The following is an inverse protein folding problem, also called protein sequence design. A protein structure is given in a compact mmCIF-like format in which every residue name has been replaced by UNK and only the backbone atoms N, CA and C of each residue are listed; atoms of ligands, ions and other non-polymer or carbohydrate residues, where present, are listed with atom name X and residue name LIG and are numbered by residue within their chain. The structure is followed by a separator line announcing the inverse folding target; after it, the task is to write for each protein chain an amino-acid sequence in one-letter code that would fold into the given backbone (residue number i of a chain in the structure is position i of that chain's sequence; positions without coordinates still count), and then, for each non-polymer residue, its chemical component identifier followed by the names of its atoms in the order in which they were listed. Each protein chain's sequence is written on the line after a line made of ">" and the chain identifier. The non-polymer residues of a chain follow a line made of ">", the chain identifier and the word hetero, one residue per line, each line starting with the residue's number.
data_IF_017098839650
#
_entry.id   IF_017098839650
#
_cell.length_a   1.000
_cell.length_b   1.000
_cell.length_c   1.000
_cell.angle_alpha   90.00
_cell.angle_beta   90.00
_cell.angle_gamma   90.00
#
_symmetry.space_group_name_H-M   'P 1'
#
loop_
_entity.id
_entity.type
_entity.pdbx_description
1 polymer ?
#
# COMPACT_ATOMS: atom_id res chain seq x y z
N UNK A 1 -15.38 -9.48 15.35
CA UNK A 1 -16.95 -9.62 14.86
C UNK A 1 -17.16 -9.67 13.13
N UNK A 2 -17.76 -10.13 12.65
CA UNK A 2 -17.82 -10.59 11.36
C UNK A 2 -18.86 -9.49 10.79
N UNK A 3 -17.99 -8.30 10.19
CA UNK A 3 -18.46 -7.03 9.69
C UNK A 3 -18.75 -8.05 8.65
N UNK A 4 -20.67 -7.33 8.09
CA UNK A 4 -21.48 -7.54 7.38
C UNK A 4 -20.89 -6.84 6.29
N UNK A 5 -20.35 -7.63 4.99
CA UNK A 5 -20.57 -6.43 4.15
C UNK A 5 -21.63 -6.67 3.67
N UNK A 6 -22.17 -5.88 3.55
CA UNK A 6 -24.05 -5.48 2.79
C UNK A 6 -23.71 -5.32 1.21
N UNK A 7 -23.99 -6.68 0.78
CA UNK A 7 -23.49 -6.49 -0.62
C UNK A 7 -24.32 -5.39 -1.70
N UNK A 8 -23.77 -4.54 -1.94
CA UNK A 8 -24.38 -3.48 -2.78
C UNK A 8 -25.01 -3.89 -4.24
N UNK A 9 -26.46 -4.35 -4.01
CA UNK A 9 -26.66 -5.15 -5.41
C UNK A 9 -27.54 -4.63 -6.46
N UNK A 10 -26.93 -3.25 -6.61
CA UNK A 10 -27.35 -2.19 -8.08
C UNK A 10 -26.55 -0.06 -7.53
N UNK A 11 -26.36 -0.25 -8.57
CA UNK A 11 -25.77 1.08 -9.09
C UNK A 11 -26.23 2.46 -8.30
N UNK A 12 -27.73 2.15 -7.78
CA UNK A 12 -28.90 3.35 -7.73
C UNK A 12 -28.51 2.80 -5.65
N UNK A 13 -28.07 2.24 -4.83
CA UNK A 13 -27.51 2.26 -3.68
C UNK A 13 -26.26 2.83 -3.77
N UNK A 14 -25.63 3.48 -4.30
CA UNK A 14 -23.81 3.69 -4.34
C UNK A 14 -24.11 5.05 -3.34
N UNK A 15 -23.58 4.77 -2.42
CA UNK A 15 -23.14 5.88 -1.12
C UNK A 15 -22.94 7.57 -2.12
N UNK A 16 -23.55 8.74 -2.18
CA UNK A 16 -23.13 10.07 -2.79
C UNK A 16 -21.41 10.13 -1.85
N UNK A 17 -20.04 10.09 -3.06
CA UNK A 17 -19.00 10.48 -3.06
C UNK A 17 -18.16 9.20 -2.54
N UNK A 18 -18.87 7.44 -3.05
CA UNK A 18 -18.17 6.58 -2.99
C UNK A 18 -17.63 6.45 -4.17
N UNK A 19 -16.23 5.51 -4.62
CA UNK A 19 -15.46 5.30 -5.52
C UNK A 19 -16.08 4.18 -6.19
N UNK A 20 -17.07 3.77 -6.91
CA UNK A 20 -17.24 2.21 -6.69
C UNK A 20 -18.24 1.70 -7.65
N UNK A 21 -18.40 0.30 -7.88
CA UNK A 21 -17.90 -0.66 -7.02
C UNK A 21 -16.91 -1.08 -7.90
N UNK A 22 -15.88 -1.30 -6.86
CA UNK A 22 -14.34 -1.95 -7.27
C UNK A 22 -13.64 -2.93 -6.87
N UNK A 23 -13.22 -3.74 -7.74
CA UNK A 23 -12.33 -4.85 -6.68
C UNK A 23 -11.70 -4.52 -5.80
N UNK A 24 -11.82 -5.17 -4.67
CA UNK A 24 -10.82 -5.14 -3.42
C UNK A 24 -10.14 -6.55 -2.55
N UNK A 25 -10.56 -7.42 -3.60
CA UNK A 25 -9.36 -9.23 -3.08
C UNK A 25 -8.18 -8.76 -3.68
N UNK A 26 -7.61 -9.50 -3.13
CA UNK A 26 -6.13 -9.73 -4.22
C UNK A 26 -6.04 -9.41 -5.58
N UNK A 27 -4.81 -8.67 -5.99
CA UNK A 27 -4.55 -8.43 -7.12
C UNK A 27 -3.31 -9.18 -7.80
N UNK A 28 -2.33 -10.14 -6.88
CA UNK A 28 -1.12 -10.25 -7.21
C UNK A 28 -1.47 -11.65 -6.94
N UNK A 29 -1.10 -12.90 -7.18
CA UNK A 29 -0.95 -14.87 -7.33
C UNK A 29 0.32 -14.68 -7.06
N UNK A 30 1.24 -14.59 -5.81
CA UNK A 30 2.59 -15.30 -5.59
C UNK A 30 2.81 -16.51 -6.61
N UNK A 31 1.95 -17.43 -6.20
CA UNK A 31 1.93 -19.18 -6.53
C UNK A 31 2.12 -19.14 -8.24
N UNK A 32 1.28 -17.98 -8.81
CA UNK A 32 1.39 -17.75 -10.35
C UNK A 32 2.53 -16.94 -10.52
N UNK A 33 3.26 -15.96 -10.20
CA UNK A 33 4.44 -15.09 -10.33
C UNK A 33 5.28 -16.10 -10.69
N UNK A 34 5.76 -16.91 -9.14
CA UNK A 34 6.90 -17.87 -9.49
C UNK A 34 6.89 -18.56 -10.85
N UNK A 35 5.86 -19.08 -10.84
CA UNK A 35 5.75 -20.11 -12.53
C UNK A 35 6.66 -19.53 -13.61
N UNK A 36 6.36 -18.01 -14.07
CA UNK A 36 6.44 -16.87 -14.88
C UNK A 36 8.04 -17.36 -15.12
N UNK A 37 8.66 -16.92 -15.99
CA UNK A 37 10.30 -16.80 -16.16
C UNK A 37 9.91 -15.21 -16.81
N UNK A 38 11.03 -14.38 -15.72
CA UNK A 38 10.99 -12.84 -16.46
C UNK A 38 11.95 -13.12 -17.89
N UNK A 39 11.51 -12.06 -18.59
CA UNK A 39 11.94 -11.90 -19.94
C UNK A 39 13.18 -11.16 -20.02
N UNK A 40 13.18 -10.11 -18.86
CA UNK A 40 14.30 -9.22 -18.83
C UNK A 40 14.58 -8.60 -17.10
N UNK A 41 15.76 -8.20 -16.84
CA UNK A 41 16.01 -7.48 -15.79
C UNK A 41 14.77 -6.79 -15.08
N UNK A 42 14.26 -6.04 -15.86
CA UNK A 42 13.17 -4.99 -15.53
C UNK A 42 11.90 -5.90 -15.10
N UNK A 43 11.56 -6.86 -16.08
CA UNK A 43 10.37 -7.65 -15.46
C UNK A 43 10.44 -8.63 -14.19
N UNK A 44 12.06 -8.89 -14.27
CA UNK A 44 12.47 -9.74 -12.74
C UNK A 44 12.29 -8.67 -11.46
N UNK A 45 12.70 -7.17 -11.50
CA UNK A 45 12.49 -6.32 -11.12
C UNK A 45 10.89 -6.01 -10.39
N UNK A 46 10.31 -6.24 -11.46
CA UNK A 46 8.64 -5.93 -11.30
C UNK A 46 8.13 -7.38 -10.25
N UNK A 47 8.28 -8.28 -11.04
CA UNK A 47 7.81 -9.40 -10.30
C UNK A 47 8.34 -9.52 -8.87
N UNK A 48 9.82 -9.51 -8.37
CA UNK A 48 10.04 -9.33 -7.43
C UNK A 48 9.22 -8.15 -5.84
N UNK A 49 9.16 -6.83 -6.51
CA UNK A 49 8.32 -6.01 -6.19
C UNK A 49 6.69 -6.68 -6.07
N UNK A 50 6.17 -7.08 -6.97
CA UNK A 50 4.81 -7.95 -6.83
C UNK A 50 4.56 -8.42 -6.19
N UNK A 51 5.53 -9.48 -5.78
CA UNK A 51 5.57 -10.85 -4.43
C UNK A 51 5.68 -10.15 -3.18
N UNK A 52 6.56 -9.10 -2.77
CA UNK A 52 6.80 -8.04 -1.73
C UNK A 52 5.78 -7.91 -1.14
N UNK A 53 4.49 -6.93 -2.53
CA UNK A 53 3.27 -6.25 -2.06
C UNK A 53 2.16 -7.29 -2.21
N UNK A 54 2.17 -8.60 -1.87
CA UNK A 54 1.39 -9.22 -2.52
C UNK A 54 0.11 -9.68 -1.88
N UNK A 55 0.37 -9.76 -0.36
CA UNK A 55 -0.13 -9.90 0.72
C UNK A 55 -0.40 -8.58 1.93
N UNK A 56 -0.33 -7.61 0.96
CA UNK A 56 -0.25 -6.37 1.39
C UNK A 56 -2.10 -6.18 1.34
N UNK A 57 -2.71 -4.82 1.55
CA UNK A 57 -3.98 -4.72 1.85
C UNK A 57 -3.97 -3.64 0.38
N UNK A 58 -5.47 -3.81 -0.06
CA UNK A 58 -5.74 -2.70 -1.14
C UNK A 58 -5.31 -1.29 -1.14
N UNK A 59 -5.09 -0.43 -2.22
CA UNK A 59 -4.54 1.00 -2.70
C UNK A 59 -3.05 0.93 -1.83
N UNK A 60 -2.82 2.10 -1.76
CA UNK A 60 -1.16 2.47 -1.48
C UNK A 60 -1.73 3.70 -0.59
N UNK A 61 -0.61 4.31 0.25
CA UNK A 61 -0.51 5.85 0.71
C UNK A 61 1.34 6.44 0.16
N UNK A 62 0.89 7.52 -0.39
CA UNK A 62 1.33 9.12 -1.13
C UNK A 62 2.36 8.94 0.50
N UNK A 63 3.39 9.15 0.44
CA UNK A 63 5.02 9.41 1.50
C UNK A 63 5.03 11.30 1.37
N UNK A 64 5.27 11.35 -0.05
CA UNK A 64 5.05 12.95 -0.12
C UNK A 64 3.71 13.89 0.15
N UNK A 65 3.01 13.09 0.03
CA UNK A 65 1.50 13.95 0.01
C UNK A 65 1.50 13.79 1.30
N UNK A 66 1.83 12.80 2.38
CA UNK A 66 1.76 12.88 3.60
C UNK A 66 2.71 13.96 4.34
N UNK A 67 3.99 14.02 3.86
CA UNK A 67 5.04 14.80 4.10
C UNK A 67 4.87 16.28 3.56
N UNK A 68 4.34 16.67 2.62
CA UNK A 68 3.18 17.92 2.52
C UNK A 68 2.70 18.05 3.31
N UNK A 69 1.92 17.55 3.94
CA UNK A 69 0.86 17.95 4.43
C UNK A 69 0.66 18.76 6.10
N UNK A 70 1.98 17.53 6.59
CA UNK A 70 2.82 17.42 7.75
C UNK A 70 3.58 18.59 7.70
N UNK A 71 4.23 19.32 7.00
CA UNK A 71 5.31 20.29 6.52
C UNK A 71 6.55 19.86 6.61
N UNK A 72 6.98 18.91 6.79
CA UNK A 72 7.87 18.21 6.53
C UNK A 72 8.89 17.51 5.83
N UNK A 73 10.37 17.09 6.08
CA UNK A 73 11.29 16.58 4.84
C UNK A 73 10.32 15.34 4.62
N UNK A 74 10.49 14.75 3.23
CA UNK A 74 10.32 13.00 3.13
C UNK A 74 11.33 12.52 3.28
N UNK A 75 11.19 11.42 4.94
CA UNK A 75 12.57 10.00 5.01
C UNK A 75 12.41 9.77 3.36
N UNK A 76 13.57 8.93 3.62
CA UNK A 76 13.76 7.71 2.99
C UNK A 76 13.16 6.83 2.97
N UNK A 77 12.39 6.23 1.30
CA UNK A 77 10.88 5.14 1.92
C UNK A 77 11.45 4.43 2.21
N UNK A 78 12.73 3.64 2.04
CA UNK A 78 13.37 2.24 2.84
C UNK A 78 13.16 2.46 4.37
N UNK A 79 13.41 3.33 4.73
CA UNK A 79 13.22 3.29 6.11
C UNK A 79 12.02 3.81 6.98
N UNK A 80 11.29 4.50 6.66
CA UNK A 80 9.65 4.38 6.65
C UNK A 80 8.91 3.12 6.73
N UNK A 81 9.63 1.75 5.90
CA UNK A 81 8.91 0.66 5.28
C UNK A 81 9.58 -0.02 6.41
N UNK A 82 10.85 0.09 6.91
CA UNK A 82 11.25 -0.73 7.81
C UNK A 82 11.28 -0.45 9.20
N UNK A 83 10.98 0.65 9.50
CA UNK A 83 9.98 1.42 10.99
C UNK A 83 8.86 0.41 11.30
N UNK A 84 7.78 0.54 9.58
CA UNK A 84 6.50 -0.09 10.06
C UNK A 84 6.51 -1.30 10.08
N UNK A 85 7.55 -1.84 9.55
CA UNK A 85 7.57 -3.35 9.42
C UNK A 85 8.28 -3.82 11.38
N UNK A 86 8.42 -3.08 11.64
CA UNK A 86 9.36 -3.01 13.36
C UNK A 86 8.35 -2.82 14.06
N UNK A 87 6.92 -1.77 13.91
CA UNK A 87 5.80 -1.52 14.74
C UNK A 87 5.14 -2.88 14.48
N UNK A 88 5.37 -3.99 13.66
CA UNK A 88 4.38 -5.21 13.50
C UNK A 88 3.06 -5.01 12.53
N UNK A 89 3.21 -3.63 11.44
CA UNK A 89 2.51 -3.93 10.43
C UNK A 89 3.36 -4.36 8.77
N UNK A 90 2.62 -4.82 8.64
CA UNK A 90 2.76 -5.47 6.69
C UNK A 90 3.36 -3.94 6.41
N UNK A 91 4.72 -3.79 5.71
CA UNK A 91 4.64 -2.44 4.30
C UNK A 91 5.65 -3.30 3.55
N UNK A 92 5.19 -2.58 2.36
CA UNK A 92 6.24 -2.69 1.46
C UNK A 92 5.90 -1.27 -0.07
N UNK A 93 6.59 -1.28 -0.74
CA UNK A 93 7.04 -0.79 -1.84
C UNK A 93 5.56 -0.88 -2.43
N UNK A 94 4.38 0.02 -3.52
CA UNK A 94 3.34 -0.35 -4.60
C UNK A 94 4.37 -0.40 -5.48
N UNK A 95 4.07 -1.06 -5.99
CA UNK A 95 4.40 -1.27 -7.79
C UNK A 95 3.96 -0.06 -8.86
N UNK A 96 2.60 0.43 -8.23
CA UNK A 96 1.96 1.67 -8.94
C UNK A 96 2.29 2.59 -9.19
N UNK A 97 3.25 3.23 -7.88
CA UNK A 97 3.71 4.17 -7.47
C UNK A 97 4.81 4.52 -7.03
N UNK A 98 6.20 5.06 -7.28
CA UNK A 98 7.65 4.35 -6.75
C UNK A 98 7.10 5.22 -5.65
N UNK A 99 6.53 6.20 -5.07
CA UNK A 99 6.39 6.58 -3.79
C UNK A 99 5.45 6.40 -3.09
N UNK A 100 4.51 5.54 -3.53
CA UNK A 100 3.56 4.49 -3.10
C UNK A 100 4.22 3.27 -1.60
N UNK A 101 3.59 3.64 -0.73
CA UNK A 101 3.68 2.51 0.20
C UNK A 101 2.21 1.84 0.50
N UNK A 102 2.32 0.16 0.37
CA UNK A 102 1.50 -0.58 0.74
C UNK A 102 1.63 -1.00 2.07
N UNK A 103 0.36 -1.00 3.11
CA UNK A 103 0.59 -0.92 4.53
C UNK A 103 -0.60 -1.36 5.33
N UNK A 104 -0.95 -2.13 6.48
CA UNK A 104 -1.93 -2.44 6.79
C UNK A 104 -2.30 -0.84 8.26
N UNK A 105 -0.72 -0.19 8.15
CA UNK A 105 -0.91 0.92 9.41
C UNK A 105 -1.50 1.92 8.55
N UNK A 106 -2.63 2.51 9.99
CA UNK A 106 -3.58 3.71 9.61
C UNK A 106 -2.55 4.93 9.24
N UNK A 107 -3.55 5.76 8.53
CA UNK A 107 -3.01 6.93 7.66
C UNK A 107 -2.31 8.11 9.47
N UNK A 108 -2.77 7.81 10.80
CA UNK A 108 -2.32 8.37 11.71
C UNK A 108 -0.64 8.26 12.55
N UNK A 109 -0.68 6.29 12.53
CA UNK A 109 0.44 5.85 12.97
C UNK A 109 1.65 5.93 11.87
N UNK A 110 1.59 6.67 10.40
CA UNK A 110 2.17 6.81 9.54
C UNK A 110 2.93 8.39 9.48
N UNK A 111 1.63 9.25 9.90
CA UNK A 111 1.66 10.41 10.35
C UNK A 111 2.70 10.35 11.62
N UNK A 112 2.76 9.80 12.27
CA UNK A 112 3.39 10.26 13.97
C UNK A 112 4.71 9.60 13.63
N UNK A 113 5.06 8.46 12.65
CA UNK A 113 6.19 7.52 12.31
C UNK A 113 7.30 8.59 11.70
N UNK A 114 6.82 9.45 10.75
CA UNK A 114 7.41 10.68 9.98
C UNK A 114 7.67 11.36 10.77
N UNK A 115 6.91 12.06 11.65
CA UNK A 115 7.43 12.85 12.34
C UNK A 115 8.20 12.88 13.25
N UNK A 116 8.38 11.49 13.74
CA UNK A 116 9.54 11.28 14.42
C UNK A 116 10.82 11.28 13.73
N UNK A 117 10.80 10.65 12.67
CA UNK A 117 12.18 10.10 11.94
C UNK A 117 12.64 11.39 10.92
N UNK A 118 12.09 12.93 11.54
CA UNK A 118 12.39 14.18 11.01
C UNK A 118 12.62 15.33 12.11
N UNK A 119 12.16 15.14 13.37
CA UNK A 119 12.44 15.95 14.21
C UNK A 119 14.09 15.76 14.58
N UNK A 120 14.54 15.94 13.38
CA UNK A 120 16.43 16.38 13.70
C UNK A 120 16.88 17.56 13.41
#
# INVERSE_FOLDING_TARGET
>A
MKGISTIIRGIDEIPKGAMGPIWVGKIVEPEFLRRLRPLNEDVKKLFEKLEEEADGPPFYQRLDLICSKLNVRIPKPKIVIESLKELGHFAARSHLDPLGIKTTAKREEIEDLVRKLTSS
#
